data_IF_787877146903
#
_entry.id   IF_787877146903
#
_cell.length_a   1.000
_cell.length_b   1.000
_cell.length_c   1.000
_cell.angle_alpha   90.00
_cell.angle_beta   90.00
_cell.angle_gamma   90.00
#
_symmetry.space_group_name_H-M   'P 1'
#
loop_
_entity.id
_entity.type
_entity.pdbx_description
1 polymer ?
#
# COMPACT_ATOMS: atom_id res chain seq x y z
N UNK A 1 1.87 10.78 13.47
CA UNK A 1 1.59 9.31 12.28
C UNK A 1 0.74 8.77 13.19
N UNK A 2 -0.67 8.60 12.05
CA UNK A 2 -1.42 7.47 12.46
C UNK A 2 -0.86 5.76 12.26
N UNK A 3 -0.95 4.73 12.66
CA UNK A 3 -0.13 3.65 13.03
C UNK A 3 -1.42 2.26 12.50
N UNK A 4 -1.71 1.90 11.13
CA UNK A 4 -1.85 0.47 11.45
C UNK A 4 -1.34 -0.79 12.22
N UNK A 5 -1.65 -1.15 13.18
CA UNK A 5 -0.85 -1.91 14.34
C UNK A 5 -1.81 -3.66 13.69
N UNK A 6 -2.18 -3.62 12.68
CA UNK A 6 -2.11 -4.64 12.44
C UNK A 6 -1.32 -5.51 11.27
N UNK A 7 -0.86 -4.18 10.48
CA UNK A 7 -0.07 -4.53 9.30
C UNK A 7 1.57 -5.30 9.54
N UNK A 8 1.71 -6.39 8.69
CA UNK A 8 2.89 -6.61 8.52
C UNK A 8 4.02 -5.92 8.57
N UNK A 9 3.38 -4.31 7.80
CA UNK A 9 4.91 -3.57 7.74
C UNK A 9 4.71 -2.51 8.50
N UNK A 10 4.28 -2.53 9.63
CA UNK A 10 4.50 -2.32 11.67
C UNK A 10 5.94 -3.25 11.79
N UNK A 11 6.22 -4.65 11.50
CA UNK A 11 7.00 -5.29 11.99
C UNK A 11 8.62 -4.37 11.40
N UNK A 12 7.93 -3.78 10.11
CA UNK A 12 9.20 -3.24 9.32
C UNK A 12 9.52 -1.85 9.17
N UNK A 13 8.14 -1.30 9.55
CA UNK A 13 8.37 0.46 9.12
C UNK A 13 7.46 0.67 8.49
N UNK A 14 7.51 1.82 8.15
CA UNK A 14 6.82 2.25 6.39
C UNK A 14 8.27 2.33 5.63
N UNK A 15 8.22 2.12 4.37
CA UNK A 15 9.25 2.08 3.55
C UNK A 15 9.13 3.42 2.93
N UNK A 16 11.20 4.09 2.47
CA UNK A 16 10.99 5.18 1.77
C UNK A 16 12.19 4.88 1.14
N UNK A 17 11.86 5.03 -0.23
CA UNK A 17 13.09 5.22 -1.21
C UNK A 17 13.93 6.65 -0.72
N UNK A 18 15.39 6.46 -0.41
CA UNK A 18 16.26 7.60 0.33
C UNK A 18 17.57 7.44 -0.66
N UNK A 19 17.97 8.65 -1.27
CA UNK A 19 19.19 8.96 -1.95
C UNK A 19 19.97 8.52 -0.70
N UNK A 20 20.91 7.34 -1.32
CA UNK A 20 22.35 6.80 -0.83
C UNK A 20 23.29 8.01 0.12
N UNK A 21 23.44 8.70 -0.92
CA UNK A 21 24.50 10.38 -0.18
C UNK A 21 23.51 11.74 -0.66
N UNK A 22 24.18 12.28 0.12
CA UNK A 22 23.17 14.03 -0.88
C UNK A 22 23.70 14.10 -1.96
N UNK A 23 22.60 14.37 -3.02
CA UNK A 23 22.47 14.98 -4.39
C UNK A 23 22.76 13.38 -5.21
N UNK A 24 23.24 11.91 -4.63
CA UNK A 24 23.13 10.80 -5.79
C UNK A 24 22.17 10.83 -6.00
N UNK A 25 22.11 10.19 -7.68
CA UNK A 25 21.22 9.41 -8.04
C UNK A 25 20.37 8.02 -7.89
N UNK A 26 21.48 7.77 -6.91
CA UNK A 26 21.47 6.28 -6.80
C UNK A 26 20.46 6.14 -5.09
N UNK A 27 19.68 5.24 -5.13
CA UNK A 27 18.26 5.23 -4.15
C UNK A 27 18.84 3.84 -3.52
N UNK A 28 18.07 4.13 -1.89
CA UNK A 28 17.99 2.33 -1.27
C UNK A 28 16.68 2.55 -0.72
N UNK A 29 16.75 1.51 -0.11
CA UNK A 29 14.73 1.44 0.37
C UNK A 29 15.65 1.31 2.31
N UNK A 30 14.79 2.56 2.63
CA UNK A 30 15.01 2.59 4.10
C UNK A 30 13.44 2.20 4.81
N UNK A 31 13.72 1.43 5.78
CA UNK A 31 12.21 1.36 6.86
C UNK A 31 12.07 2.48 8.12
N UNK A 32 11.77 3.16 8.08
CA UNK A 32 11.39 4.04 9.58
C UNK A 32 10.02 3.58 10.22
N UNK A 33 10.31 3.48 11.12
CA UNK A 33 9.03 3.07 11.76
C UNK A 33 8.47 4.63 12.92
N UNK A 34 6.95 4.67 12.34
CA UNK A 34 6.18 5.74 12.52
C UNK A 34 5.60 5.44 14.15
N UNK A 35 6.21 7.09 15.48
CA UNK A 35 5.39 6.85 16.52
C UNK A 35 4.29 7.99 16.33
N UNK A 36 3.13 7.83 17.10
CA UNK A 36 2.14 8.97 17.03
C UNK A 36 0.94 8.39 18.30
N UNK A 37 0.60 9.01 18.55
CA UNK A 37 -0.90 8.67 19.97
C UNK A 37 -1.76 7.92 19.09
N UNK A 38 -1.86 7.78 18.52
CA UNK A 38 -3.27 7.32 17.55
C UNK A 38 -2.42 5.86 16.66
N UNK A 39 -3.18 4.84 17.32
CA UNK A 39 -3.07 3.58 16.67
C UNK A 39 -4.18 2.57 16.65
N UNK A 40 -4.67 1.93 15.60
CA UNK A 40 -5.90 0.87 15.40
C UNK A 40 -5.45 -0.31 14.35
N UNK A 41 -6.01 -0.95 14.82
CA UNK A 41 -5.88 -2.52 14.06
C UNK A 41 -7.19 -2.46 12.42
N UNK A 42 -7.85 -1.54 12.76
CA UNK A 42 -8.82 -1.29 11.59
C UNK A 42 -8.38 -0.27 10.42
N UNK A 43 -8.23 -0.92 9.20
CA UNK A 43 -7.47 0.25 8.21
C UNK A 43 -8.78 1.33 7.64
N UNK A 44 -10.35 0.94 7.99
CA UNK A 44 -10.76 2.01 7.37
C UNK A 44 -11.39 3.05 8.73
N UNK A 45 -11.15 2.79 9.92
CA UNK A 45 -10.71 3.74 11.30
C UNK A 45 -9.71 4.69 10.62
N UNK A 46 -8.62 4.00 10.82
CA UNK A 46 -7.47 4.74 10.09
C UNK A 46 -7.63 5.87 9.07
N UNK A 47 -8.63 5.50 8.25
CA UNK A 47 -8.66 6.32 7.15
C UNK A 47 -9.48 7.29 7.31
N UNK A 48 -10.95 7.04 8.07
CA UNK A 48 -11.71 8.02 8.56
C UNK A 48 -10.80 9.10 9.51
N UNK A 49 -10.07 8.49 10.31
CA UNK A 49 -9.04 9.68 10.91
C UNK A 49 -8.35 10.25 10.64
N UNK A 50 -7.66 9.73 8.91
CA UNK A 50 -6.43 10.26 7.95
C UNK A 50 -7.89 11.69 7.42
N UNK A 51 -9.07 11.42 6.74
CA UNK A 51 -10.53 12.41 6.25
C UNK A 51 -10.49 13.35 7.41
N UNK A 52 -10.25 13.20 8.53
CA UNK A 52 -10.36 14.17 9.79
C UNK A 52 -9.75 15.31 9.96
N UNK A 53 -8.31 15.04 9.10
CA UNK A 53 -7.33 16.13 9.30
C UNK A 53 -5.96 15.67 10.69
N UNK A 54 -6.29 14.24 11.61
CA UNK A 54 -5.90 14.29 12.41
C UNK A 54 -4.48 13.38 12.06
N UNK A 55 -3.81 13.47 11.01
CA UNK A 55 -2.64 13.42 10.82
C UNK A 55 -2.37 12.70 9.46
N UNK A 56 -0.79 12.16 9.38
CA UNK A 56 -0.78 11.21 7.90
C UNK A 56 -0.45 9.63 8.28
N UNK A 57 -0.87 9.19 7.02
CA UNK A 57 -1.04 7.49 7.14
C UNK A 57 -0.42 6.94 6.41
N UNK A 58 -0.15 5.91 6.36
CA UNK A 58 0.53 5.21 5.09
C UNK A 58 -0.62 4.08 4.56
N UNK A 59 -0.65 4.38 3.41
CA UNK A 59 -2.23 3.58 3.12
C UNK A 59 -1.64 3.17 1.24
N UNK A 60 -2.17 2.37 1.16
CA UNK A 60 -2.33 1.28 -0.46
C UNK A 60 -3.05 2.92 -1.41
N UNK A 61 -2.75 3.37 -2.46
CA UNK A 61 -3.39 4.44 -3.54
C UNK A 61 -4.10 3.49 -3.97
N UNK A 62 -4.52 2.39 -3.99
CA UNK A 62 -5.84 1.88 -4.64
C UNK A 62 -7.57 2.08 -3.65
N UNK A 63 -6.79 2.37 -2.38
CA UNK A 63 -7.96 2.55 -1.46
C UNK A 63 -8.00 4.52 -1.06
N UNK A 64 -7.32 4.84 -1.57
CA UNK A 64 -7.56 6.32 -1.09
C UNK A 64 -7.84 7.15 -2.36
N UNK A 65 -7.14 6.69 -3.47
CA UNK A 65 -7.17 7.43 -5.37
C UNK A 65 -8.62 8.27 -4.89
N UNK A 66 -9.92 7.72 -4.62
CA UNK A 66 -10.71 8.76 -4.66
C UNK A 66 -11.01 9.59 -3.91
N UNK A 67 -10.37 9.22 -2.76
CA UNK A 67 -10.15 10.71 -1.85
C UNK A 67 -9.16 11.84 -2.29
N UNK A 68 -7.88 11.58 -3.05
CA UNK A 68 -6.96 12.02 -3.57
C UNK A 68 -7.55 13.53 -4.11
N UNK A 69 -8.51 11.98 -5.54
CA UNK A 69 -9.23 12.52 -6.49
C UNK A 69 -10.71 13.90 -6.24
N UNK A 70 -10.83 13.78 -5.10
CA UNK A 70 -11.79 14.16 -4.69
C UNK A 70 -11.40 16.01 -3.84
N UNK A 71 -9.93 15.84 -3.52
CA UNK A 71 -9.19 16.60 -2.61
C UNK A 71 -9.55 16.76 -1.25
N UNK A 72 -10.21 15.43 -1.00
CA UNK A 72 -9.89 14.99 0.62
C UNK A 72 -9.07 15.03 1.22
N UNK A 73 -7.97 14.45 0.30
CA UNK A 73 -6.81 13.65 1.07
C UNK A 73 -5.80 14.38 -0.18
N UNK A 74 -4.27 14.50 1.11
CA UNK A 74 -3.42 14.77 -0.59
C UNK A 74 -1.99 14.01 -0.04
N UNK A 75 -1.68 13.96 -0.98
CA UNK A 75 -0.42 12.73 -1.01
C UNK A 75 0.69 13.78 -0.49
N UNK A 76 2.32 13.06 0.47
CA UNK A 76 2.93 13.73 0.95
C UNK A 76 4.59 13.22 1.03
N UNK A 77 5.50 13.45 0.68
CA UNK A 77 6.71 12.81 0.37
C UNK A 77 6.71 11.79 -0.64
N UNK A 78 6.31 12.52 -1.85
CA UNK A 78 6.21 11.51 -2.98
C UNK A 78 7.34 11.39 -3.86
N UNK A 79 8.34 12.00 -3.35
CA UNK A 79 9.99 11.87 -3.77
C UNK A 79 10.95 11.02 -3.52
N UNK A 80 9.94 10.58 -1.71
CA UNK A 80 10.47 9.54 -1.11
C UNK A 80 9.46 8.53 -1.41
N UNK A 81 9.09 8.11 -2.24
CA UNK A 81 7.65 6.86 -2.22
C UNK A 81 8.53 6.11 -2.35
N UNK A 82 8.17 4.92 -1.95
CA UNK A 82 8.87 3.37 -2.46
C UNK A 82 8.49 2.69 -3.55
N UNK A 83 8.90 2.30 -4.00
CA UNK A 83 8.29 1.33 -5.62
C UNK A 83 6.84 0.86 -4.56
N UNK A 84 6.18 0.87 -6.21
CA UNK A 84 4.69 -0.19 -5.64
C UNK A 84 4.86 -1.16 -5.46
N UNK A 85 4.52 -1.68 -4.50
CA UNK A 85 4.00 -3.35 -4.16
C UNK A 85 2.71 -3.93 -5.06
N UNK A 86 3.29 -5.62 -5.38
CA UNK A 86 2.15 -5.84 -6.30
C UNK A 86 1.41 -7.01 -5.64
N UNK A 87 0.48 -7.11 -5.94
CA UNK A 87 -0.65 -8.18 -4.89
C UNK A 87 -0.30 -9.28 -5.53
N UNK A 88 -0.10 -10.29 -4.42
CA UNK A 88 0.73 -11.64 -4.82
C UNK A 88 -0.81 -12.93 -4.20
N UNK A 89 -0.77 -13.78 -5.38
CA UNK A 89 -1.18 -14.97 -4.77
C UNK A 89 -0.36 -16.30 -4.02
N UNK A 90 -0.52 -16.36 -2.81
CA UNK A 90 0.79 -17.11 -1.92
C UNK A 90 -0.22 -18.48 -1.92
N UNK A 91 0.76 -19.50 -2.07
CA UNK A 91 0.18 -21.05 -2.39
C UNK A 91 1.32 -22.12 -2.07
N UNK A 92 0.82 -23.22 -1.03
CA UNK A 92 1.64 -23.94 -0.68
C UNK A 92 2.51 -24.56 -1.71
N UNK A 93 4.29 -24.74 -1.94
CA UNK A 93 4.33 -25.30 -2.97
C UNK A 93 4.71 -26.72 -3.34
N UNK A 94 3.66 -27.45 -3.90
CA UNK A 94 3.33 -28.59 -4.49
C UNK A 94 3.73 -28.90 -5.91
N UNK A 95 4.01 -30.43 -5.76
CA UNK A 95 4.20 -30.80 -7.70
C UNK A 95 3.28 -30.41 -8.29
N UNK A 96 2.21 -30.60 -8.19
CA UNK A 96 0.87 -30.90 -8.75
C UNK A 96 0.08 -29.36 -8.01
N UNK A 97 0.10 -28.30 -8.83
CA UNK A 97 -0.92 -27.36 -8.43
C UNK A 97 -2.40 -28.05 -8.62
N UNK A 98 -3.65 -28.25 -8.25
CA UNK A 98 -4.87 -28.64 -8.39
C UNK A 98 -5.55 -28.00 -9.38
N UNK A 99 -6.28 -28.41 -10.46
CA UNK A 99 -6.71 -27.70 -10.97
C UNK A 99 -7.58 -26.38 -11.17
N UNK A 100 -8.58 -26.46 -10.03
CA UNK A 100 -9.59 -25.53 -9.83
C UNK A 100 -8.70 -24.49 -8.94
N UNK A 101 -7.14 -24.79 -8.49
CA UNK A 101 -6.30 -23.51 -8.13
C UNK A 101 -5.87 -22.80 -9.06
N UNK A 102 -5.49 -23.78 -9.87
CA UNK A 102 -4.80 -22.85 -11.11
C UNK A 102 -5.81 -21.95 -12.05
N UNK A 103 -7.11 -22.84 -12.45
CA UNK A 103 -8.01 -21.68 -12.90
C UNK A 103 -8.69 -20.70 -11.70
N UNK A 104 -8.63 -20.61 -10.79
CA UNK A 104 -9.01 -19.18 -9.55
C UNK A 104 -8.05 -18.14 -9.93
N UNK A 105 -6.42 -18.90 -9.47
CA UNK A 105 -5.41 -17.90 -10.18
C UNK A 105 -5.32 -16.87 -11.30
N UNK A 106 -5.74 -17.72 -12.86
CA UNK A 106 -5.85 -17.28 -13.85
C UNK A 106 -7.26 -16.32 -14.21
N UNK A 107 -8.36 -16.86 -13.06
CA UNK A 107 -9.10 -15.70 -13.11
C UNK A 107 -9.00 -14.71 -12.14
N UNK A 108 -8.17 -14.67 -10.96
CA UNK A 108 -8.05 -13.26 -10.58
C UNK A 108 -6.85 -12.89 -11.45
N UNK A 109 -6.31 -13.17 -11.75
CA UNK A 109 -5.14 -12.27 -12.86
C UNK A 109 -5.43 -11.50 -14.09
N UNK A 110 -6.81 -12.56 -14.72
CA UNK A 110 -7.19 -11.76 -15.91
C UNK A 110 -8.26 -10.74 -15.09
N UNK A 111 -8.67 -10.62 -14.04
CA UNK A 111 -9.71 -9.63 -13.58
C UNK A 111 -9.36 -8.50 -13.04
N UNK A 112 -7.90 -8.89 -11.93
CA UNK A 112 -7.32 -7.92 -11.23
C UNK A 112 -6.22 -7.04 -12.01
N UNK A 113 -5.54 -8.11 -13.29
CA UNK A 113 -4.30 -7.99 -13.99
C UNK A 113 -4.49 -6.59 -14.73
N UNK A 114 -5.99 -6.09 -15.48
CA UNK A 114 -6.28 -5.22 -16.13
C UNK A 114 -6.15 -3.70 -15.46
N UNK A 115 -5.11 -3.18 -16.62
CA UNK A 115 -4.64 -1.36 -15.81
C UNK A 115 -5.77 -0.68 -15.23
N UNK A 116 -7.18 -1.23 -16.14
CA UNK A 116 -8.23 0.11 -16.15
C UNK A 116 -9.02 -0.91 -14.37
N UNK A 117 -8.73 -1.73 -13.85
CA UNK A 117 -9.33 -2.31 -13.03
C UNK A 117 -9.26 -1.53 -11.47
N UNK A 118 -8.03 -1.20 -11.47
CA UNK A 118 -7.51 0.00 -10.45
C UNK A 118 -7.82 1.36 -10.74
N UNK A 119 -7.45 1.93 -11.72
CA UNK A 119 -8.15 2.96 -12.17
C UNK A 119 -9.70 3.31 -12.66
N UNK A 120 -10.84 2.37 -12.47
CA UNK A 120 -11.71 2.04 -12.65
C UNK A 120 -12.92 2.54 -11.89
N UNK A 121 -12.52 2.75 -10.46
CA UNK A 121 -13.26 3.31 -9.14
C UNK A 121 -14.17 4.27 -9.40
N UNK A 122 -14.02 5.17 -10.50
CA UNK A 122 -14.72 6.23 -10.91
C UNK A 122 -16.01 6.33 -11.16
N UNK A 123 -16.89 5.60 -10.26
CA UNK A 123 -18.19 6.10 -10.68
C UNK A 123 -18.73 6.68 -9.04
#
# INVERSE_FOLDING_TARGET
CLVLSSDASQTRGWAFSMPVAEGSSEREISYLRPGGPLDCSDGQVLHEWCLAGWGIAWRSTWEVESDIAAGRLETVLDDYAAPPNGIYALFPQRRHLALRVRLWIDYLKHHYGQPDYWAGSRN
#
